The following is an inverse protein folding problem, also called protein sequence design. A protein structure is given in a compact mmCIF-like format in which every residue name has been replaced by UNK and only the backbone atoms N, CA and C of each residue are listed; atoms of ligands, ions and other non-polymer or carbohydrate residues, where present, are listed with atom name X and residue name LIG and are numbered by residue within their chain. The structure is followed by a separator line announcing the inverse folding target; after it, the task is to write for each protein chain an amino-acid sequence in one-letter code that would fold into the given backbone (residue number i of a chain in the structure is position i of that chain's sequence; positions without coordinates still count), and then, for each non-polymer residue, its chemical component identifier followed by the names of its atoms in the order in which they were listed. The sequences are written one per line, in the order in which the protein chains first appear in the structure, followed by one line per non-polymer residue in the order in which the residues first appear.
data_IF_612172387205
#
_entry.id   IF_612172387205
#
_cell.length_a   1.000
_cell.length_b   1.000
_cell.length_c   1.000
_cell.angle_alpha   90.00
_cell.angle_beta   90.00
_cell.angle_gamma   90.00
#
_symmetry.space_group_name_H-M   'P 1'
#
loop_
_entity.id
_entity.type
_entity.pdbx_description
1 polymer ?
#
# COMPACT_ATOMS: atom_id res chain seq x y z
N UNK A 1 -8.04 28.62 -7.73
CA UNK A 1 -9.09 27.19 -8.54
C UNK A 1 -8.20 26.20 -8.29
N UNK A 2 -7.14 25.50 -7.02
CA UNK A 2 -6.65 24.50 -7.38
C UNK A 2 -7.33 23.49 -6.76
N UNK A 3 -7.96 23.23 -5.67
CA UNK A 3 -8.69 22.14 -4.72
C UNK A 3 -9.09 21.29 -4.96
N UNK A 4 -9.55 21.18 -6.14
CA UNK A 4 -9.95 19.97 -7.06
C UNK A 4 -9.53 18.87 -7.35
N UNK A 5 -8.17 18.97 -8.02
CA UNK A 5 -7.53 18.51 -8.84
C UNK A 5 -6.33 17.37 -8.04
N UNK A 6 -6.01 18.23 -7.15
CA UNK A 6 -5.25 17.65 -6.14
C UNK A 6 -5.69 16.35 -5.41
N UNK A 7 -7.31 16.30 -4.77
CA UNK A 7 -8.04 15.75 -4.22
C UNK A 7 -7.79 14.05 -4.91
N UNK A 8 -8.72 14.35 -6.06
CA UNK A 8 -8.74 12.81 -7.11
C UNK A 8 -7.31 12.49 -7.11
N UNK A 9 -6.41 13.05 -7.46
CA UNK A 9 -4.90 12.02 -7.80
C UNK A 9 -4.91 11.90 -6.43
N UNK A 10 -4.63 12.44 -4.90
CA UNK A 10 -4.53 11.86 -3.69
C UNK A 10 -5.59 10.73 -3.36
N UNK A 11 -6.60 10.59 -3.60
CA UNK A 11 -7.51 9.74 -3.82
C UNK A 11 -7.01 8.16 -4.63
N UNK A 12 -6.64 8.60 -5.78
CA UNK A 12 -5.69 7.82 -6.74
C UNK A 12 -4.61 7.04 -6.04
N UNK A 13 -3.99 8.33 -5.84
CA UNK A 13 -2.37 7.57 -4.95
C UNK A 13 -2.70 6.23 -3.72
N UNK A 14 -3.83 6.85 -2.72
CA UNK A 14 -4.13 6.22 -1.93
C UNK A 14 -4.69 4.84 -2.23
N UNK A 15 -5.36 5.05 -3.32
CA UNK A 15 -6.26 3.82 -3.57
C UNK A 15 -5.19 2.79 -4.38
N UNK A 16 -3.98 3.14 -4.85
CA UNK A 16 -3.09 2.26 -5.58
C UNK A 16 -2.31 1.79 -4.48
N UNK A 17 -1.64 2.38 -3.86
CA UNK A 17 -1.17 1.99 -2.71
C UNK A 17 -1.95 1.10 -1.85
N UNK A 18 -3.18 1.31 -1.75
CA UNK A 18 -3.94 0.29 -1.01
C UNK A 18 -4.28 -1.75 -1.61
N UNK A 19 -4.25 -1.18 -2.95
CA UNK A 19 -4.17 -1.98 -4.16
C UNK A 19 -2.46 -3.14 -4.12
N UNK A 20 -1.63 -2.09 -4.03
CA UNK A 20 -0.19 -2.87 -3.20
C UNK A 20 -0.37 -3.80 -2.49
N UNK A 21 -0.82 -2.77 -1.46
CA UNK A 21 -0.98 -3.65 0.05
C UNK A 21 -1.54 -5.01 -0.23
N UNK A 22 -2.94 -5.04 -0.81
CA UNK A 22 -3.92 -6.19 -0.95
C UNK A 22 -2.88 -7.31 -1.72
N UNK A 23 -2.41 -7.10 -2.69
CA UNK A 23 -1.24 -7.83 -3.71
C UNK A 23 0.06 -8.38 -2.73
N UNK A 24 0.47 -7.28 -2.10
CA UNK A 24 1.70 -7.92 -0.68
C UNK A 24 1.00 -9.01 0.35
N UNK A 25 -0.21 -8.33 0.84
CA UNK A 25 -0.37 -9.34 2.43
C UNK A 25 -1.31 -10.42 1.42
N UNK A 26 -1.70 -10.55 0.00
CA UNK A 26 -2.36 -11.27 -0.37
C UNK A 26 -1.65 -12.59 -0.75
N UNK A 27 -0.41 -12.12 -1.05
CA UNK A 27 0.99 -13.32 -1.41
C UNK A 27 1.48 -14.39 -0.13
N UNK A 28 1.40 -13.58 1.05
CA UNK A 28 1.54 -14.10 2.04
C UNK A 28 0.84 -15.53 2.99
N UNK A 29 -0.39 -15.41 1.88
CA UNK A 29 -1.31 -16.87 2.77
C UNK A 29 -0.95 -18.22 1.83
N UNK A 30 0.00 -18.01 0.94
CA UNK A 30 0.65 -19.36 0.23
C UNK A 30 1.92 -19.24 0.29
N UNK A 31 2.40 -20.20 0.42
CA UNK A 31 4.18 -20.43 0.27
C UNK A 31 3.81 -20.03 -1.44
N UNK A 32 4.10 -19.17 -1.71
CA UNK A 32 5.10 -19.13 -2.99
C UNK A 32 6.08 -19.84 -3.50
N UNK A 33 6.18 -21.00 -4.29
CA UNK A 33 7.21 -21.75 -4.67
C UNK A 33 8.42 -20.57 -5.29
N UNK A 34 7.95 -19.65 -5.98
CA UNK A 34 8.83 -18.25 -5.84
C UNK A 34 9.68 -17.43 -5.33
N UNK A 35 9.19 -17.20 -3.69
CA UNK A 35 9.10 -16.42 -2.97
C UNK A 35 9.65 -16.82 -1.89
N UNK A 36 11.22 -16.76 -1.33
CA UNK A 36 11.96 -17.68 -0.09
C UNK A 36 10.69 -16.60 1.04
N UNK A 37 10.83 -17.52 2.57
CA UNK A 37 10.46 -16.84 3.58
C UNK A 37 10.58 -15.57 4.26
N UNK A 38 12.04 -15.36 3.69
CA UNK A 38 12.87 -14.26 4.21
C UNK A 38 11.51 -12.87 3.42
N UNK A 39 11.80 -12.95 2.25
CA UNK A 39 11.07 -11.83 1.52
C UNK A 39 9.87 -11.92 1.44
N UNK A 40 9.20 -12.75 1.84
CA UNK A 40 7.59 -13.31 2.25
C UNK A 40 7.34 -12.39 3.50
N UNK A 41 8.26 -12.23 4.56
CA UNK A 41 8.26 -11.52 5.41
C UNK A 41 8.52 -10.13 5.42
N UNK A 42 9.59 -9.64 4.55
CA UNK A 42 9.93 -8.09 4.11
C UNK A 42 8.58 -7.85 3.66
N UNK A 43 8.08 -8.58 2.80
CA UNK A 43 7.16 -8.00 1.71
C UNK A 43 5.74 -7.73 2.41
N UNK A 44 5.41 -8.88 4.06
CA UNK A 44 4.33 -8.27 4.53
C UNK A 44 4.92 -6.82 5.66
N UNK A 45 6.70 -6.96 6.16
CA UNK A 45 6.61 -5.62 6.69
C UNK A 45 6.48 -4.08 5.75
N UNK A 46 6.56 -4.87 4.25
CA UNK A 46 6.52 -3.38 3.45
C UNK A 46 4.96 -3.16 3.40
N UNK A 47 4.33 -3.98 3.32
CA UNK A 47 2.89 -3.73 3.45
C UNK A 47 2.61 -2.88 4.37
N UNK A 48 2.35 -3.46 6.02
CA UNK A 48 2.31 -2.36 6.81
C UNK A 48 3.28 -0.87 6.39
N UNK A 49 4.20 -0.85 6.60
CA UNK A 49 4.63 0.60 6.01
C UNK A 49 3.78 1.88 5.03
N UNK A 50 3.48 0.86 3.67
CA UNK A 50 2.63 1.41 2.71
C UNK A 50 1.22 1.38 3.33
N UNK A 51 0.88 1.02 4.27
CA UNK A 51 -0.78 0.82 4.88
C UNK A 51 -0.67 2.29 5.90
N UNK A 52 0.46 2.48 6.60
CA UNK A 52 0.78 3.73 6.90
C UNK A 52 0.86 5.46 6.20
N UNK A 53 1.56 4.75 5.28
CA UNK A 53 1.67 6.19 4.09
C UNK A 53 0.35 6.27 3.81
N UNK A 54 -0.03 4.83 3.22
CA UNK A 54 -1.78 5.27 2.74
C UNK A 54 -3.04 6.10 3.45
N UNK A 55 -2.51 5.54 4.74
CA UNK A 55 -3.20 6.45 5.77
C UNK A 55 -2.95 8.10 5.92
N UNK A 56 -1.97 8.13 6.03
CA UNK A 56 -1.26 9.67 6.00
C UNK A 56 -1.68 10.15 5.04
N UNK A 57 -1.40 10.26 3.78
CA UNK A 57 -1.95 10.68 2.48
C UNK A 57 -3.73 10.64 2.46
N UNK A 58 -4.54 9.65 2.98
CA UNK A 58 -5.60 10.31 3.29
C UNK A 58 -6.38 10.87 4.25
N UNK A 59 -5.37 10.74 5.35
CA UNK A 59 -5.69 12.15 5.97
C UNK A 59 -5.30 13.30 6.06
N UNK A 60 -4.59 13.00 4.76
CA UNK A 60 -4.63 14.84 4.20
C UNK A 60 -3.35 15.35 5.02
N UNK A 61 -2.05 15.14 5.54
CA UNK A 61 -1.40 15.05 6.67
C UNK A 61 -1.61 16.86 7.12
N UNK A 62 -1.73 16.82 8.48
CA UNK A 62 -2.20 18.78 8.74
C UNK A 62 -1.08 19.39 8.42
#
# INVERSE_FOLDING_TARGET
MILRKGLLRRKLEAALIRLAIAILMGRNVARSMVVSRRDNNDMWYMAESLQDIAKRISKNYP
#
